data_IF_038245839909
#
_entry.id   IF_038245839909
#
_cell.length_a   1.000
_cell.length_b   1.000
_cell.length_c   1.000
_cell.angle_alpha   90.00
_cell.angle_beta   90.00
_cell.angle_gamma   90.00
#
_symmetry.space_group_name_H-M   'P 1'
#
loop_
_entity.id
_entity.type
_entity.pdbx_description
1 polymer ?
#
# COMPACT_ATOMS: atom_id res chain seq x y z
N UNK A 1 -15.80 -22.67 76.55
CA UNK A 1 -14.98 -21.63 76.75
C UNK A 1 -13.77 -22.72 75.64
N UNK A 2 -13.01 -22.18 75.66
CA UNK A 2 -11.75 -23.09 74.64
C UNK A 2 -12.51 -23.30 73.02
N UNK A 3 -11.80 -22.75 72.20
CA UNK A 3 -11.89 -22.74 70.67
C UNK A 3 -11.57 -24.00 69.99
N UNK A 4 -12.24 -24.58 69.16
CA UNK A 4 -11.42 -25.17 68.01
C UNK A 4 -10.86 -25.01 66.68
N UNK A 5 -9.65 -24.51 66.65
CA UNK A 5 -8.65 -23.84 65.10
C UNK A 5 -8.56 -24.76 64.45
N UNK A 6 -9.39 -24.77 63.46
CA UNK A 6 -9.36 -25.45 62.13
C UNK A 6 -8.14 -24.91 61.03
N UNK A 7 -7.00 -25.61 61.19
CA UNK A 7 -6.10 -25.42 60.21
C UNK A 7 -6.58 -25.92 58.94
N UNK A 8 -6.66 -24.80 57.57
CA UNK A 8 -6.74 -24.99 56.35
C UNK A 8 -5.43 -25.96 55.68
N UNK A 9 -5.78 -26.94 54.53
CA UNK A 9 -4.63 -27.58 53.72
C UNK A 9 -4.42 -26.52 52.93
N UNK A 10 -2.77 -26.36 52.62
CA UNK A 10 -1.95 -26.15 51.59
C UNK A 10 -1.97 -26.52 50.24
N UNK A 11 -2.47 -25.48 49.42
CA UNK A 11 -2.66 -25.57 48.16
C UNK A 11 -1.31 -26.19 47.18
N UNK A 12 -1.16 -26.71 45.90
CA UNK A 12 0.15 -27.20 45.58
C UNK A 12 0.91 -25.65 44.97
N UNK A 13 2.17 -26.32 45.00
CA UNK A 13 2.85 -25.48 44.85
C UNK A 13 3.10 -24.82 43.02
N UNK A 14 3.06 -24.07 42.43
CA UNK A 14 3.82 -23.70 41.11
C UNK A 14 4.80 -24.11 40.60
N UNK A 15 5.38 -24.75 39.54
CA UNK A 15 6.48 -25.17 38.86
C UNK A 15 7.16 -23.82 38.39
N UNK A 16 8.79 -23.65 38.95
CA UNK A 16 8.86 -22.46 38.37
C UNK A 16 9.73 -22.75 36.30
N UNK A 17 9.03 -21.70 36.34
CA UNK A 17 9.37 -21.35 34.64
C UNK A 17 10.67 -21.02 33.78
N UNK A 18 11.09 -21.75 33.00
CA UNK A 18 12.37 -21.49 32.54
C UNK A 18 13.02 -19.86 32.43
N UNK A 19 14.07 -19.81 33.23
CA UNK A 19 14.94 -18.47 32.54
C UNK A 19 15.12 -18.37 31.69
N UNK A 20 15.37 -17.17 30.62
CA UNK A 20 16.33 -17.19 29.16
C UNK A 20 17.43 -17.13 29.62
N UNK A 21 18.26 -17.74 28.86
CA UNK A 21 19.86 -17.54 29.19
C UNK A 21 20.27 -16.68 28.16
N UNK A 22 20.76 -15.78 28.27
CA UNK A 22 21.99 -15.06 27.22
C UNK A 22 22.58 -15.82 26.67
N UNK A 23 22.37 -15.40 24.86
CA UNK A 23 23.84 -16.77 24.43
C UNK A 23 24.71 -15.32 23.82
N UNK A 24 25.70 -15.69 23.42
CA UNK A 24 27.10 -14.79 23.55
C UNK A 24 27.11 -14.16 22.08
N UNK A 25 27.75 -13.59 22.39
CA UNK A 25 28.42 -12.35 20.68
C UNK A 25 29.31 -13.21 20.30
N UNK A 26 28.61 -13.00 18.85
CA UNK A 26 29.95 -13.18 18.10
C UNK A 26 29.67 -11.39 16.97
N UNK A 27 30.59 -10.75 16.98
CA UNK A 27 32.02 -10.35 16.86
C UNK A 27 31.73 -9.88 14.65
N UNK A 28 32.31 -8.38 14.70
CA UNK A 28 33.04 -7.69 13.95
C UNK A 28 32.44 -8.77 12.38
N UNK A 29 31.95 -7.59 11.71
CA UNK A 29 32.34 -7.33 9.98
C UNK A 29 32.10 -6.19 9.44
N UNK A 30 32.87 -5.14 9.79
CA UNK A 30 32.96 -3.85 9.46
C UNK A 30 33.55 -4.50 8.01
N UNK A 31 34.35 -3.56 6.84
CA UNK A 31 33.46 -2.89 5.89
C UNK A 31 33.47 -2.79 4.65
N UNK A 32 32.39 -3.06 3.61
CA UNK A 32 32.13 -2.57 2.38
C UNK A 32 32.57 -1.34 1.70
N UNK A 33 33.93 -0.86 1.82
CA UNK A 33 34.18 0.70 1.26
C UNK A 33 34.35 0.59 -0.53
N UNK A 34 32.99 0.67 -1.72
CA UNK A 34 33.88 1.14 -2.73
C UNK A 34 33.21 2.40 -3.53
N UNK A 35 34.08 3.63 -3.04
CA UNK A 35 34.28 4.28 -3.79
C UNK A 35 34.62 4.19 -5.36
N UNK A 36 33.75 5.12 -6.03
CA UNK A 36 33.79 5.20 -7.60
C UNK A 36 33.68 6.88 -7.78
N UNK A 37 34.94 7.29 -7.84
CA UNK A 37 35.29 8.61 -8.72
C UNK A 37 34.61 8.30 -9.77
N UNK A 38 33.92 9.24 -10.34
CA UNK A 38 33.89 10.01 -11.66
C UNK A 38 33.28 11.41 -12.07
N UNK A 39 34.52 11.90 -12.61
CA UNK A 39 34.83 13.05 -13.09
C UNK A 39 33.81 14.12 -13.97
N UNK A 40 34.08 14.99 -13.28
CA UNK A 40 32.57 15.99 -13.95
C UNK A 40 33.71 16.92 -14.47
N UNK A 41 33.39 16.52 -15.72
CA UNK A 41 34.26 17.43 -17.02
C UNK A 41 33.27 18.06 -17.34
N UNK A 42 32.76 19.34 -18.15
CA UNK A 42 32.49 20.14 -18.49
C UNK A 42 31.16 20.36 -19.68
N UNK A 43 30.50 21.38 -19.62
CA UNK A 43 29.73 22.05 -20.57
C UNK A 43 28.92 21.35 -21.87
N UNK A 44 27.68 21.77 -21.87
CA UNK A 44 27.37 21.30 -23.21
C UNK A 44 25.72 22.18 -23.63
N UNK A 45 25.37 23.12 -23.85
CA UNK A 45 23.80 23.32 -24.30
C UNK A 45 23.83 23.19 -25.62
N UNK A 46 22.62 22.57 -25.41
CA UNK A 46 21.44 22.19 -26.75
C UNK A 46 20.24 22.45 -26.64
N UNK A 47 19.54 23.53 -26.53
CA UNK A 47 18.06 23.59 -26.79
C UNK A 47 17.94 23.24 -28.17
N UNK A 48 16.63 22.04 -28.12
CA UNK A 48 15.63 22.27 -29.31
C UNK A 48 14.52 21.72 -28.95
N UNK A 49 13.80 23.30 -29.46
CA UNK A 49 12.43 23.27 -29.11
C UNK A 49 11.74 22.67 -30.52
N UNK A 50 10.47 21.79 -29.24
CA UNK A 50 9.59 21.45 -30.48
C UNK A 50 8.25 22.39 -29.81
N UNK A 51 8.05 23.00 -30.48
CA UNK A 51 6.56 23.47 -31.04
C UNK A 51 5.77 22.88 -31.27
N UNK A 52 4.55 22.38 -31.22
CA UNK A 52 3.36 21.90 -31.77
C UNK A 52 2.58 23.01 -32.20
N UNK A 53 2.15 22.97 -33.15
CA UNK A 53 1.37 24.29 -33.86
C UNK A 53 0.07 23.60 -33.55
N UNK A 54 -0.86 24.20 -32.86
CA UNK A 54 -2.16 24.34 -33.12
C UNK A 54 -3.16 24.86 -34.30
N UNK A 55 -3.26 24.51 -34.90
CA UNK A 55 -4.15 25.08 -36.45
C UNK A 55 -5.33 24.94 -36.10
N UNK A 56 -5.98 26.54 -35.75
CA UNK A 56 -7.08 27.18 -35.44
C UNK A 56 -7.80 27.21 -36.76
N UNK A 57 -8.97 26.42 -36.94
CA UNK A 57 -9.48 27.30 -38.29
C UNK A 57 -11.14 26.35 -38.41
N UNK A 58 -12.28 26.90 -38.25
CA UNK A 58 -13.55 26.38 -38.71
C UNK A 58 -14.38 26.12 -37.06
N UNK A 59 -15.77 27.30 -37.01
CA UNK A 59 -16.86 27.31 -36.64
C UNK A 59 -17.32 26.00 -36.12
N UNK A 60 -18.24 25.29 -34.96
CA UNK A 60 -18.99 24.33 -34.49
C UNK A 60 -19.62 25.22 -33.08
N UNK A 61 -21.11 25.34 -33.37
CA UNK A 61 -21.96 25.82 -32.57
C UNK A 61 -21.74 24.90 -31.07
N UNK A 62 -22.05 26.36 -29.97
CA UNK A 62 -21.35 25.89 -28.49
C UNK A 62 -22.08 24.73 -27.63
N UNK A 63 -20.97 23.94 -27.26
CA UNK A 63 -20.93 22.82 -26.49
C UNK A 63 -21.57 23.23 -25.16
N UNK A 64 -22.37 22.75 -24.21
CA UNK A 64 -22.76 22.86 -22.99
C UNK A 64 -21.55 23.01 -22.41
N UNK A 65 -21.65 23.68 -21.06
CA UNK A 65 -20.73 23.67 -20.04
C UNK A 65 -19.91 22.68 -19.43
N UNK A 66 -19.13 22.25 -20.10
CA UNK A 66 -18.20 21.08 -19.07
C UNK A 66 -17.47 21.58 -17.95
N UNK A 67 -17.69 21.32 -16.61
CA UNK A 67 -16.89 21.35 -15.87
C UNK A 67 -15.22 20.88 -15.96
N UNK A 68 -14.22 22.08 -16.40
CA UNK A 68 -13.07 21.50 -16.41
C UNK A 68 -11.82 22.04 -17.22
N UNK A 69 -12.47 23.13 -18.13
CA UNK A 69 -11.70 23.86 -19.24
C UNK A 69 -11.36 25.08 -19.03
N UNK A 70 -11.33 25.72 -17.65
CA UNK A 70 -10.90 27.22 -17.13
C UNK A 70 -10.06 26.78 -15.51
N UNK A 71 -9.09 26.62 -15.88
CA UNK A 71 -8.74 26.90 -14.13
C UNK A 71 -6.47 26.14 -14.60
N UNK A 72 -5.89 26.80 -14.32
CA UNK A 72 -4.50 26.50 -14.19
C UNK A 72 -4.75 24.97 -12.90
N UNK A 73 -4.34 24.04 -13.33
CA UNK A 73 -4.32 22.93 -12.28
C UNK A 73 -4.09 23.33 -10.87
N UNK A 74 -4.77 22.79 -9.96
CA UNK A 74 -4.31 23.32 -8.43
C UNK A 74 -2.99 22.38 -8.65
N UNK A 75 -1.67 22.91 -7.98
CA UNK A 75 -0.38 22.38 -7.61
C UNK A 75 -0.27 20.66 -7.41
N UNK A 76 -0.02 19.88 -7.81
CA UNK A 76 -0.03 18.41 -7.40
C UNK A 76 0.28 18.53 -5.93
N UNK A 77 -0.32 17.81 -5.15
CA UNK A 77 -0.17 17.42 -3.89
C UNK A 77 1.04 17.30 -3.38
N UNK A 78 1.69 18.00 -2.40
CA UNK A 78 2.86 17.89 -1.79
C UNK A 78 3.33 16.80 -1.28
N UNK A 79 4.33 16.24 -1.51
CA UNK A 79 4.67 15.22 -0.59
C UNK A 79 4.89 15.45 0.39
N UNK A 80 4.33 15.21 1.75
CA UNK A 80 4.55 15.44 3.12
C UNK A 80 5.19 14.13 3.82
N UNK A 81 6.17 14.83 4.80
CA UNK A 81 6.37 13.50 5.44
C UNK A 81 5.88 14.13 7.27
N UNK A 82 5.02 12.71 7.64
CA UNK A 82 4.64 13.20 8.79
C UNK A 82 5.05 12.09 10.03
N UNK A 83 5.46 12.31 11.13
CA UNK A 83 6.02 11.53 11.97
C UNK A 83 5.07 11.10 12.75
N UNK A 84 4.44 9.64 13.01
CA UNK A 84 3.06 8.52 13.75
C UNK A 84 3.44 9.60 15.07
N UNK A 85 1.87 10.25 15.72
CA UNK A 85 2.00 11.04 17.06
C UNK A 85 0.88 9.54 17.68
N UNK A 86 1.71 8.59 19.10
CA UNK A 86 0.43 7.94 19.41
C UNK A 86 0.01 8.36 20.16
N UNK A 87 -1.58 7.14 20.33
CA UNK A 87 -2.26 7.97 21.09
C UNK A 87 -3.07 6.66 21.38
N UNK A 88 -3.75 6.58 22.70
CA UNK A 88 -4.65 5.73 23.46
C UNK A 88 -5.77 5.22 22.62
N UNK A 89 -6.33 3.89 22.60
CA UNK A 89 -7.26 3.66 21.95
C UNK A 89 -8.19 3.98 22.09
N UNK A 90 -8.86 4.88 23.36
CA UNK A 90 -9.87 5.58 23.74
C UNK A 90 -10.07 7.06 23.11
N UNK A 91 -8.91 7.17 22.36
CA UNK A 91 -9.14 8.14 20.79
C UNK A 91 -9.55 8.04 19.87
N UNK A 92 -9.43 6.78 19.44
CA UNK A 92 -9.93 6.29 18.46
C UNK A 92 -11.21 5.76 18.34
N UNK A 93 -11.71 5.81 17.00
CA UNK A 93 -12.82 5.03 16.31
C UNK A 93 -12.77 3.42 17.07
N UNK A 94 -13.83 2.65 17.27
CA UNK A 94 -13.52 1.12 17.53
C UNK A 94 -14.44 1.08 16.77
N UNK A 95 -14.24 0.06 15.39
CA UNK A 95 -15.01 -0.22 14.09
C UNK A 95 -14.79 -1.49 14.11
N UNK A 96 -16.21 -2.25 13.47
CA UNK A 96 -15.84 -3.80 13.06
C UNK A 96 -16.25 -4.29 11.77
N UNK A 97 -16.10 -3.52 11.05
CA UNK A 97 -16.55 -3.59 9.18
C UNK A 97 -15.00 -2.62 8.62
N UNK A 98 -15.24 -3.06 7.26
CA UNK A 98 -14.35 -1.89 6.58
C UNK A 98 -14.82 -1.75 5.35
N UNK A 99 -16.20 -1.07 5.19
CA UNK A 99 -17.17 -0.79 3.89
C UNK A 99 -18.09 -2.30 4.47
N UNK A 100 -18.63 -2.86 3.93
CA UNK A 100 -19.43 -3.57 3.64
C UNK A 100 -18.83 -5.04 4.37
N UNK A 101 -17.23 -5.08 4.17
CA UNK A 101 -16.50 -6.40 4.89
C UNK A 101 -16.42 -6.81 6.36
N UNK A 102 -16.50 -7.23 7.06
CA UNK A 102 -16.18 -7.63 8.51
C UNK A 102 -14.85 -7.59 8.40
N UNK A 103 -14.74 -7.13 9.71
CA UNK A 103 -13.44 -7.25 10.21
C UNK A 103 -13.12 -8.48 11.01
N UNK A 104 -11.74 -8.97 10.49
CA UNK A 104 -11.81 -10.48 10.96
C UNK A 104 -9.98 -10.80 11.31
N UNK A 105 -9.45 -11.05 12.09
CA UNK A 105 -7.94 -10.90 12.95
C UNK A 105 -7.31 -11.82 12.29
N UNK A 106 -6.46 -12.01 11.24
CA UNK A 106 -6.28 -13.10 10.31
C UNK A 106 -5.71 -14.84 11.42
N UNK A 107 -4.70 -14.36 12.72
CA UNK A 107 -4.06 -15.22 13.21
C UNK A 107 -5.20 -16.24 13.64
N UNK A 108 -6.62 -15.84 14.54
CA UNK A 108 -7.22 -16.85 15.50
C UNK A 108 -8.57 -17.33 14.67
N UNK A 109 -8.73 -15.97 13.47
CA UNK A 109 -9.86 -16.40 12.47
C UNK A 109 -11.28 -16.15 12.79
N UNK A 110 -11.57 -14.69 14.30
CA UNK A 110 -12.49 -14.26 14.74
C UNK A 110 -12.88 -12.59 14.23
N UNK A 111 -13.79 -12.78 14.03
CA UNK A 111 -14.60 -11.02 13.76
C UNK A 111 -14.21 -10.33 15.29
N UNK A 112 -13.72 -9.03 15.01
CA UNK A 112 -13.23 -8.40 16.05
C UNK A 112 -13.31 -7.08 16.04
N UNK A 113 -13.18 -6.21 16.87
CA UNK A 113 -12.98 -4.74 16.74
C UNK A 113 -11.81 -4.23 16.15
N UNK A 114 -11.46 -3.67 15.40
CA UNK A 114 -10.02 -2.41 15.08
C UNK A 114 -10.55 -1.49 15.82
N UNK A 115 -9.29 -0.92 15.97
CA UNK A 115 -9.10 1.11 16.46
C UNK A 115 -8.84 1.74 15.44
N UNK A 116 -9.18 2.88 14.78
CA UNK A 116 -8.38 4.18 13.82
C UNK A 116 -8.87 5.32 13.71
N UNK A 117 -8.69 5.89 13.53
CA UNK A 117 -9.08 7.60 13.43
C UNK A 117 -10.18 7.57 12.14
N UNK A 118 -11.14 8.38 12.67
CA UNK A 118 -12.08 8.20 11.34
C UNK A 118 -12.13 8.99 10.28
N UNK A 119 -10.66 9.41 10.21
CA UNK A 119 -10.10 9.59 8.77
C UNK A 119 -9.45 8.76 7.96
N UNK A 120 -8.58 7.84 8.83
CA UNK A 120 -8.55 6.43 7.96
C UNK A 120 -9.07 5.82 8.31
N UNK A 121 -10.11 5.55 8.80
CA UNK A 121 -11.09 4.25 8.60
C UNK A 121 -12.13 4.74 7.80
N UNK A 122 -12.15 6.28 7.03
CA UNK A 122 -13.18 6.63 5.56
C UNK A 122 -12.42 6.06 4.70
N UNK A 123 -11.07 6.44 4.61
CA UNK A 123 -10.10 5.93 3.49
C UNK A 123 -9.82 4.36 3.08
N UNK A 124 -10.09 3.82 4.33
CA UNK A 124 -9.85 2.19 4.16
C UNK A 124 -11.50 1.44 3.65
N UNK A 125 -12.71 2.75 4.11
CA UNK A 125 -14.47 2.54 2.96
C UNK A 125 -14.05 2.39 1.96
N UNK A 126 -13.10 3.50 1.41
CA UNK A 126 -13.13 4.31 -0.30
C UNK A 126 -12.43 3.02 -0.65
N UNK A 127 -11.78 2.44 -0.45
CA UNK A 127 -10.71 1.56 -1.13
C UNK A 127 -11.64 0.71 -1.07
N UNK A 128 -12.44 -0.10 -0.47
CA UNK A 128 -13.25 -1.54 -0.39
C UNK A 128 -14.56 -1.16 -1.41
N UNK A 129 -15.11 0.24 -1.48
CA UNK A 129 -15.84 0.85 -2.65
C UNK A 129 -15.21 0.66 -4.19
N UNK A 130 -13.66 1.05 -4.40
CA UNK A 130 -12.97 1.12 -5.32
C UNK A 130 -12.73 -0.23 -6.01
N UNK A 131 -12.45 -1.69 -4.94
CA UNK A 131 -11.78 -2.43 -5.48
C UNK A 131 -13.52 -3.34 -5.58
N UNK A 132 -14.46 -3.17 -5.43
CA UNK A 132 -15.60 -3.51 -5.61
C UNK A 132 -16.21 -3.28 -6.96
N UNK A 133 -16.25 -1.50 -7.21
CA UNK A 133 -16.22 -1.09 -8.24
C UNK A 133 -15.66 -1.46 -9.69
N UNK A 134 -13.97 -1.58 -9.46
CA UNK A 134 -13.16 -1.76 -10.57
C UNK A 134 -12.75 -3.07 -10.85
N UNK A 135 -12.16 -4.23 -9.72
CA UNK A 135 -12.33 -5.47 -10.12
C UNK A 135 -13.40 -6.44 -9.74
N UNK A 136 -15.20 -6.19 -9.45
CA UNK A 136 -16.17 -6.41 -9.17
C UNK A 136 -16.04 -7.90 -8.39
N UNK A 137 -15.37 -7.39 -7.18
CA UNK A 137 -15.19 -8.51 -6.32
C UNK A 137 -16.05 -7.47 -5.18
N UNK A 138 -16.78 -8.55 -4.36
CA UNK A 138 -17.27 -8.01 -2.95
C UNK A 138 -16.88 -8.78 -1.90
N UNK A 139 -15.86 -8.48 -1.36
CA UNK A 139 -15.55 -9.13 0.20
C UNK A 139 -16.68 -9.06 1.27
N UNK A 140 -16.89 -10.17 1.54
CA UNK A 140 -17.94 -9.79 2.99
C UNK A 140 -17.13 -9.63 4.28
N UNK A 141 -15.38 -10.19 3.50
CA UNK A 141 -14.33 -10.11 5.27
C UNK A 141 -13.35 -9.73 4.14
N UNK A 142 -12.55 -8.80 5.83
CA UNK A 142 -11.57 -8.44 5.59
C UNK A 142 -10.41 -9.04 6.26
N UNK A 143 -9.22 -10.22 6.21
CA UNK A 143 -8.88 -10.15 7.12
C UNK A 143 -7.30 -9.21 7.40
N UNK A 144 -6.46 -9.10 8.68
CA UNK A 144 -5.98 -8.47 9.27
C UNK A 144 -5.09 -8.52 9.93
N UNK A 145 -3.89 -8.31 10.21
CA UNK A 145 -2.76 -8.75 11.11
C UNK A 145 -2.68 -7.59 12.34
N UNK A 146 -4.14 -6.11 12.18
CA UNK A 146 -4.58 -5.61 13.18
C UNK A 146 -4.03 -4.03 12.47
N UNK A 147 -4.77 -3.23 13.27
CA UNK A 147 -4.69 -1.35 12.68
C UNK A 147 -3.61 -0.78 13.55
N UNK A 148 -4.10 -1.29 15.01
CA UNK A 148 -3.84 -0.45 16.18
C UNK A 148 -2.80 -1.19 17.56
N UNK A 149 -1.62 -0.36 17.57
CA UNK A 149 -0.84 -1.03 18.96
C UNK A 149 -0.42 -0.46 19.96
N UNK A 150 -0.26 -0.67 20.90
CA UNK A 150 0.37 0.51 22.41
C UNK A 150 1.52 1.15 22.03
N UNK A 151 2.02 1.88 21.93
CA UNK A 151 3.28 2.59 22.65
C UNK A 151 4.47 2.80 21.74
N UNK A 152 4.40 3.17 20.17
CA UNK A 152 5.57 3.55 19.70
C UNK A 152 5.48 4.40 18.75
N UNK A 153 6.24 6.00 19.46
CA UNK A 153 6.64 6.95 18.14
C UNK A 153 6.96 7.02 17.19
N UNK A 154 6.98 5.76 16.90
CA UNK A 154 8.40 5.25 15.05
C UNK A 154 6.97 4.38 14.64
N UNK A 155 5.69 3.96 15.09
CA UNK A 155 5.00 3.18 14.63
C UNK A 155 3.29 4.27 13.83
N UNK A 156 3.24 4.37 12.82
CA UNK A 156 1.79 4.80 12.27
C UNK A 156 0.61 3.48 13.12
N UNK A 157 0.91 2.33 13.52
CA UNK A 157 -0.32 1.29 14.18
C UNK A 157 -0.53 1.70 15.34
N UNK A 158 0.39 3.09 16.30
CA UNK A 158 0.64 3.58 17.62
C UNK A 158 -0.41 4.78 16.96
N UNK A 159 -0.07 5.45 16.41
CA UNK A 159 -1.49 6.44 15.77
C UNK A 159 -2.95 6.06 15.59
N UNK A 160 -2.91 4.82 14.99
CA UNK A 160 -4.21 4.38 14.48
C UNK A 160 -4.63 4.56 13.12
N UNK A 161 -2.93 4.53 12.25
CA UNK A 161 -3.54 5.29 11.12
C UNK A 161 -2.55 4.32 9.94
N UNK A 162 -2.40 3.04 10.53
CA UNK A 162 -2.12 1.83 10.03
C UNK A 162 -3.09 0.92 9.87
N UNK A 163 -2.90 -0.11 9.23
CA UNK A 163 -3.56 -1.92 9.04
C UNK A 163 -2.28 -2.83 8.05
N UNK A 164 -2.45 -3.81 8.69
CA UNK A 164 -2.05 -4.94 7.73
C UNK A 164 -3.16 -5.37 7.36
N UNK A 165 -2.88 -5.77 5.83
CA UNK A 165 -4.22 -6.27 5.41
C UNK A 165 -3.64 -7.81 4.65
N UNK A 166 -4.08 -8.86 5.23
CA UNK A 166 -3.76 -10.26 4.52
C UNK A 166 -4.69 -10.70 3.13
N UNK A 167 -5.88 -10.35 3.80
CA UNK A 167 -6.72 -11.32 2.71
C UNK A 167 -8.55 -10.13 2.34
N UNK A 168 -8.76 -10.99 1.40
CA UNK A 168 -9.87 -10.38 1.06
C UNK A 168 -11.19 -11.88 0.88
N UNK A 169 -12.25 -11.99 1.27
CA UNK A 169 -12.78 -13.28 1.11
C UNK A 169 -14.77 -12.66 1.00
N UNK A 170 -14.81 -13.57 0.55
CA UNK A 170 -16.30 -14.12 0.10
C UNK A 170 -16.77 -15.60 0.14
N UNK A 171 -18.25 -15.41 1.06
CA UNK A 171 -18.38 -16.79 0.68
C UNK A 171 -17.76 -18.32 1.72
N UNK A 172 -16.55 -17.46 2.64
CA UNK A 172 -15.70 -18.72 3.12
C UNK A 172 -14.26 -18.61 2.24
N UNK A 173 -13.91 -18.09 1.14
CA UNK A 173 -13.41 -18.26 0.05
C UNK A 173 -12.63 -17.25 0.01
N UNK A 174 -11.07 -17.26 -0.52
CA UNK A 174 -10.27 -16.33 -0.37
C UNK A 174 -11.00 -15.88 -1.91
N UNK A 175 -10.92 -14.37 -1.71
CA UNK A 175 -11.37 -13.52 -3.24
C UNK A 175 -10.34 -13.34 -3.95
N UNK A 176 -8.93 -12.61 -3.10
CA UNK A 176 -7.45 -12.49 -3.37
C UNK A 176 -6.88 -12.78 -1.78
N UNK A 177 -5.63 -13.40 -1.65
CA UNK A 177 -4.49 -13.60 -0.54
C UNK A 177 -3.88 -12.37 -0.59
N UNK A 178 -3.69 -11.53 -0.05
CA UNK A 178 -2.27 -11.00 0.22
C UNK A 178 -0.83 -11.50 0.92
N UNK A 179 -1.05 -13.16 1.06
CA UNK A 179 -0.12 -13.49 1.73
C UNK A 179 1.00 -14.29 0.84
N UNK A 180 1.76 -13.54 0.30
CA UNK A 180 2.60 -13.94 -0.61
C UNK A 180 3.29 -15.01 0.27
N UNK A 181 3.37 -15.43 0.94
CA UNK A 181 3.93 -16.60 1.68
C UNK A 181 3.76 -17.95 1.64
N UNK A 182 2.39 -17.82 1.23
CA UNK A 182 1.72 -19.16 1.32
C UNK A 182 1.41 -19.41 -0.24
N UNK A 183 1.60 -18.35 -1.23
CA UNK A 183 1.62 -18.99 -2.58
C UNK A 183 2.62 -19.02 -3.47
N UNK A 184 3.82 -18.18 -2.93
CA UNK A 184 5.08 -17.95 -4.08
C UNK A 184 5.81 -19.00 -4.83
N UNK A 185 5.12 -20.18 -4.24
CA UNK A 185 5.97 -21.35 -4.77
C UNK A 185 5.10 -22.17 -5.24
N UNK A 186 3.12 -21.85 -5.13
CA UNK A 186 2.89 -22.07 -6.47
C UNK A 186 2.83 -22.68 -8.18
N UNK A 187 2.54 -23.33 -8.73
CA UNK A 187 2.18 -23.66 -10.43
C UNK A 187 2.60 -22.35 -11.07
N UNK A 188 3.14 -22.18 -11.79
CA UNK A 188 3.63 -21.20 -12.55
C UNK A 188 1.87 -20.78 -13.25
N UNK A 189 1.14 -21.14 -13.41
CA UNK A 189 -0.33 -20.92 -14.07
C UNK A 189 -0.85 -20.06 -12.86
N UNK A 190 -0.83 -20.78 -11.71
CA UNK A 190 -1.75 -20.30 -10.85
C UNK A 190 -1.15 -19.10 -9.74
N UNK A 191 0.60 -18.79 -9.93
CA UNK A 191 1.20 -17.89 -9.16
C UNK A 191 1.21 -16.61 -10.03
N UNK A 192 0.70 -17.19 -11.97
CA UNK A 192 0.56 -15.67 -12.86
C UNK A 192 -0.71 -15.10 -12.09
N UNK A 193 -1.78 -16.18 -12.17
CA UNK A 193 -3.14 -15.29 -11.36
C UNK A 193 -3.41 -14.60 -10.26
N UNK A 194 -2.51 -15.27 -9.12
CA UNK A 194 -1.90 -14.57 -8.25
C UNK A 194 -1.86 -13.54 -7.75
N UNK A 195 -0.66 -13.24 -8.99
CA UNK A 195 0.44 -12.35 -8.77
C UNK A 195 -0.84 -11.25 -9.85
N UNK A 196 -1.25 -11.03 -10.73
CA UNK A 196 -2.31 -10.19 -11.27
C UNK A 196 -3.48 -9.74 -10.59
N UNK A 197 -3.31 -10.73 -9.76
CA UNK A 197 -4.73 -10.62 -8.42
C UNK A 197 -4.22 -9.14 -7.24
N UNK A 198 -3.54 -10.17 -6.95
CA UNK A 198 -2.97 -8.92 -5.62
C UNK A 198 -2.22 -7.46 -5.92
N UNK A 199 -1.58 -7.58 -7.71
CA UNK A 199 -1.36 -6.62 -8.15
C UNK A 199 -2.73 -5.33 -8.59
N UNK A 200 -3.47 -6.10 -8.72
CA UNK A 200 -4.76 -5.45 -9.20
C UNK A 200 -4.91 -4.82 -7.62
N UNK A 201 -5.16 -5.05 -6.74
CA UNK A 201 -5.66 -5.04 -5.57
C UNK A 201 -5.16 -3.96 -4.85
N UNK A 202 -3.05 -4.00 -4.84
CA UNK A 202 -2.68 -3.27 -4.47
C UNK A 202 -2.48 -1.92 -5.25
N UNK A 203 -3.12 -2.25 -6.57
CA UNK A 203 -3.80 -0.55 -7.32
C UNK A 203 -4.49 -0.35 -6.47
N UNK A 204 -5.87 -0.87 -6.44
CA UNK A 204 -6.78 -0.07 -5.31
C UNK A 204 -5.97 0.42 -3.82
N UNK A 205 -4.90 -0.31 -3.32
CA UNK A 205 -4.43 0.46 -2.25
C UNK A 205 -3.89 1.66 -2.48
N UNK A 206 -2.86 1.83 -3.50
CA UNK A 206 -2.18 2.70 -3.63
C UNK A 206 -2.89 3.73 -4.60
N UNK A 207 -4.18 3.53 -4.91
CA UNK A 207 -4.79 4.99 -5.13
C UNK A 207 -5.40 5.78 -4.45
N UNK A 208 -5.72 4.47 -2.73
CA UNK A 208 -6.06 5.56 -1.78
C UNK A 208 -4.64 5.75 -0.77
N UNK A 209 -3.59 5.41 -0.74
CA UNK A 209 -2.37 5.71 0.17
C UNK A 209 -0.80 5.49 -0.56
N UNK A 210 -0.05 6.47 -0.19
CA UNK A 210 0.85 6.32 -0.90
C UNK A 210 2.06 5.59 0.06
N UNK A 211 1.97 4.85 0.84
CA UNK A 211 2.61 3.86 1.64
C UNK A 211 2.21 3.10 1.36
N UNK A 212 2.22 2.10 0.82
CA UNK A 212 1.89 0.68 0.73
C UNK A 212 2.66 -0.35 0.68
N UNK A 213 3.04 -0.98 1.43
CA UNK A 213 4.19 -1.79 1.54
C UNK A 213 3.86 -3.30 1.36
N UNK A 214 4.98 -3.91 0.17
CA UNK A 214 4.20 -5.60 -0.28
C UNK A 214 5.42 -6.20 0.10
N UNK A 215 4.62 -7.51 -0.17
CA UNK A 215 6.35 -8.18 -0.05
C UNK A 215 7.75 -8.40 -0.86
N UNK A 216 7.41 -6.76 -1.53
CA UNK A 216 8.39 -6.40 -2.46
C UNK A 216 9.65 -5.48 -1.26
N UNK A 217 8.88 -4.84 -0.38
CA UNK A 217 9.87 -4.12 0.60
C UNK A 217 10.81 -4.84 1.28
N UNK A 218 10.44 -5.95 1.91
CA UNK A 218 10.72 -6.85 3.01
C UNK A 218 10.00 -7.64 3.35
N UNK A 219 11.31 -9.08 4.04
CA UNK A 219 10.18 -9.98 4.21
C UNK A 219 9.48 -10.01 5.29
N UNK A 220 9.37 -9.22 6.44
CA UNK A 220 8.09 -8.81 7.07
C UNK A 220 7.09 -8.62 7.09
N UNK A 221 6.88 -8.50 5.54
CA UNK A 221 5.83 -7.92 4.56
C UNK A 221 5.42 -8.97 3.39
N UNK A 222 5.92 -9.90 3.78
CA UNK A 222 6.12 -11.42 2.72
C UNK A 222 4.24 -11.92 3.04
N UNK A 223 3.81 -11.56 4.36
CA UNK A 223 2.10 -11.98 4.74
C UNK A 223 0.98 -11.09 4.66
N UNK A 224 1.82 -9.64 4.35
CA UNK A 224 0.53 -9.03 4.23
C UNK A 224 1.08 -7.60 3.51
N UNK A 225 -0.14 -6.84 2.71
CA UNK A 225 0.46 -5.30 2.70
C UNK A 225 -0.27 -4.81 4.18
N UNK A 226 1.02 -3.76 4.57
CA UNK A 226 0.32 -2.84 5.47
C UNK A 226 0.61 -1.38 4.61
N UNK A 227 -0.91 -0.63 5.24
CA UNK A 227 -0.66 0.66 4.61
C UNK A 227 -1.03 2.03 5.39
N UNK A 228 -0.29 3.11 5.43
CA UNK A 228 -0.59 4.66 6.18
C UNK A 228 -0.50 4.95 5.52
N UNK A 229 -0.30 6.47 6.35
CA UNK A 229 -0.87 7.89 6.02
C UNK A 229 0.53 8.90 5.82
N UNK A 230 1.49 8.36 6.04
CA UNK A 230 2.86 9.08 6.86
C UNK A 230 3.35 10.23 5.45
N UNK A 231 3.05 9.75 3.96
CA UNK A 231 2.89 10.45 2.76
C UNK A 231 1.62 10.95 2.49
N UNK A 232 2.03 12.50 1.98
CA UNK A 232 0.35 13.20 1.98
C UNK A 232 -0.82 13.35 3.00
N UNK A 233 -0.91 12.28 4.07
CA UNK A 233 -1.97 12.91 5.25
C UNK A 233 -2.90 12.48 4.54
N UNK A 234 -4.10 13.61 4.74
CA UNK A 234 -5.48 13.26 4.41
C UNK A 234 -5.95 13.11 2.80
N UNK A 235 -4.75 13.76 1.92
CA UNK A 235 -4.78 13.78 0.58
C UNK A 235 -4.27 12.79 -0.29
N UNK A 236 -5.23 12.37 -1.27
CA UNK A 236 -4.75 11.14 -2.35
C UNK A 236 -3.41 11.17 -2.43
N UNK A 237 -2.84 10.26 -3.25
CA UNK A 237 -1.00 10.51 -3.29
C UNK A 237 -1.10 10.46 -4.58
N UNK A 238 0.02 10.82 -5.57
CA UNK A 238 0.62 10.87 -6.46
C UNK A 238 1.96 10.36 -6.21
N UNK A 239 2.25 9.71 -7.32
CA UNK A 239 4.01 8.92 -7.52
C UNK A 239 4.90 9.63 -7.28
N UNK A 240 5.30 9.21 -6.46
CA UNK A 240 6.79 9.73 -5.60
C UNK A 240 7.86 8.80 -6.40
N UNK A 241 8.74 9.11 -7.38
CA UNK A 241 9.34 8.87 -7.97
C UNK A 241 11.03 8.24 -7.71
N UNK A 242 10.87 8.45 -6.66
CA UNK A 242 12.20 8.69 -5.50
C UNK A 242 11.64 7.31 -4.62
N UNK A 243 10.25 7.26 -3.90
CA UNK A 243 9.79 5.79 -3.29
C UNK A 243 10.11 4.81 -3.87
N UNK A 244 11.13 3.63 -3.54
CA UNK A 244 11.25 2.18 -3.84
C UNK A 244 10.02 1.47 -3.90
N UNK A 245 9.10 1.96 -2.70
CA UNK A 245 7.75 0.73 -2.75
C UNK A 245 6.70 1.35 -3.91
N UNK A 246 6.76 2.39 -4.09
CA UNK A 246 5.63 3.10 -5.27
C UNK A 246 6.13 2.28 -6.26
N UNK A 247 7.46 2.53 -7.05
CA UNK A 247 7.88 2.51 -7.81
C UNK A 247 8.24 0.98 -8.30
N UNK A 248 8.75 0.48 -7.43
CA UNK A 248 8.55 -1.77 -7.20
C UNK A 248 6.85 -1.95 -8.09
N UNK A 249 5.70 -1.22 -6.96
CA UNK A 249 4.70 -1.62 -7.15
C UNK A 249 4.44 -1.00 -8.55
N UNK A 250 4.45 -0.13 -9.38
CA UNK A 250 4.35 0.20 -10.51
C UNK A 250 5.22 -0.62 -11.69
N UNK A 251 5.99 -0.99 -11.23
CA UNK A 251 7.03 -2.05 -12.32
C UNK A 251 6.03 -3.34 -12.26
N UNK A 252 5.76 -3.70 -11.39
CA UNK A 252 5.28 -4.91 -10.80
C UNK A 252 3.79 -5.03 -11.51
N UNK A 253 3.08 -4.00 -11.38
CA UNK A 253 1.66 -3.73 -11.95
C UNK A 253 1.74 -3.99 -13.72
N UNK A 254 3.00 -3.47 -14.46
CA UNK A 254 3.12 -3.35 -15.44
C UNK A 254 3.73 -4.54 -15.70
N UNK A 255 4.22 -5.54 -15.42
CA UNK A 255 4.62 -6.86 -15.57
C UNK A 255 3.71 -7.85 -15.27
N UNK A 256 3.15 -8.00 -13.88
CA UNK A 256 1.99 -9.00 -13.72
C UNK A 256 0.48 -8.90 -14.20
N UNK A 257 0.50 -7.47 -14.14
CA UNK A 257 -1.18 -7.21 -14.39
C UNK A 257 -1.32 -7.09 -16.05
N UNK A 258 -0.34 -6.04 -16.64
CA UNK A 258 -0.34 -5.40 -18.17
C UNK A 258 0.72 -6.47 -19.08
N UNK A 259 1.42 -7.47 -18.44
CA UNK A 259 2.38 -8.53 -19.55
C UNK A 259 3.32 -7.87 -20.25
N UNK A 260 3.59 -6.38 -19.75
CA UNK A 260 4.87 -5.95 -19.77
C UNK A 260 6.52 -6.55 -19.28
N UNK A 261 5.91 -7.80 -19.98
CA UNK A 261 7.64 -8.58 -18.88
C UNK A 261 9.52 -8.14 -19.52
N UNK A 262 9.39 -6.60 -20.28
CA UNK A 262 10.15 -5.82 -20.57
C UNK A 262 10.69 -5.06 -19.65
N UNK A 263 10.05 -4.55 -18.37
CA UNK A 263 9.74 -3.76 -17.11
C UNK A 263 10.62 -4.82 -16.10
N UNK A 264 11.15 -4.31 -16.05
CA UNK A 264 12.02 -4.97 -14.34
C UNK A 264 11.74 -4.10 -13.28
N UNK A 265 11.79 -5.15 -12.11
CA UNK A 265 11.15 -4.86 -10.92
C UNK A 265 12.40 -4.42 -10.03
N UNK A 266 13.09 -3.22 -10.21
CA UNK A 266 14.58 -2.57 -9.56
C UNK A 266 13.96 -2.00 -8.91
N UNK A 267 13.04 -1.15 -8.55
CA UNK A 267 12.71 0.05 -7.60
C UNK A 267 12.94 1.27 -8.18
N UNK A 268 13.71 1.47 -9.32
CA UNK A 268 14.29 2.59 -10.19
C UNK A 268 13.22 3.04 -11.17
N UNK A 269 12.87 4.29 -10.94
CA UNK A 269 11.70 4.82 -12.45
C UNK A 269 12.28 5.06 -13.50
N UNK A 270 13.24 4.60 -14.26
CA UNK A 270 13.65 4.18 -15.91
C UNK A 270 12.77 4.50 -16.58
N UNK A 271 13.12 4.88 -18.00
CA UNK A 271 13.06 5.05 -19.29
C UNK A 271 11.87 3.96 -19.51
N UNK A 272 12.48 3.01 -19.55
CA UNK A 272 11.49 1.44 -19.74
C UNK A 272 10.26 1.37 -18.99
N UNK A 273 10.07 2.14 -17.63
CA UNK A 273 9.06 2.02 -16.95
C UNK A 273 8.33 3.16 -16.92
N UNK A 274 8.69 4.31 -17.12
CA UNK A 274 8.42 5.48 -17.89
C UNK A 274 7.60 4.74 -19.29
N UNK A 275 8.36 4.64 -20.04
CA UNK A 275 7.65 4.21 -21.42
C UNK A 275 6.69 3.37 -21.44
N UNK A 276 6.46 2.44 -20.81
CA UNK A 276 5.60 1.44 -20.47
C UNK A 276 3.99 1.95 -19.61
N UNK A 277 4.68 3.07 -18.33
CA UNK A 277 3.29 3.59 -18.39
C UNK A 277 2.45 4.68 -18.87
N UNK A 278 3.06 5.51 -19.50
CA UNK A 278 2.54 6.22 -20.66
C UNK A 278 1.64 5.79 -22.04
N UNK A 279 1.83 4.31 -22.13
CA UNK A 279 1.63 3.30 -23.01
C UNK A 279 0.46 3.02 -22.66
N UNK A 280 0.34 2.81 -21.37
CA UNK A 280 -0.65 1.73 -20.08
C UNK A 280 -1.84 3.38 -20.08
N UNK A 281 -1.52 4.12 -20.00
CA UNK A 281 -2.26 5.43 -19.72
C UNK A 281 -3.02 5.49 -21.01
N UNK A 282 -2.30 5.73 -22.16
CA UNK A 282 -2.80 6.41 -23.53
C UNK A 282 -3.95 5.28 -23.83
N UNK A 283 -3.45 3.51 -23.71
CA UNK A 283 -4.51 2.54 -24.24
C UNK A 283 -5.91 2.78 -22.90
N UNK A 284 -5.23 3.42 -21.88
CA UNK A 284 -6.91 3.42 -21.18
C UNK A 284 -7.17 4.95 -20.96
N UNK A 285 -6.81 5.38 -21.75
CA UNK A 285 -7.43 7.52 -21.75
C UNK A 285 -7.02 8.41 -20.92
N UNK A 286 -6.12 7.79 -20.02
CA UNK A 286 -5.65 8.86 -19.17
C UNK A 286 -4.53 9.65 -19.68
N UNK A 287 -4.44 10.44 -18.96
CA UNK A 287 -3.57 11.84 -19.41
C UNK A 287 -2.27 11.52 -19.03
N UNK A 288 -0.97 12.19 -19.99
CA UNK A 288 0.41 12.31 -19.69
C UNK A 288 1.09 11.36 -19.57
N UNK A 289 2.22 11.76 -18.37
CA UNK A 289 2.80 10.42 -17.93
C UNK A 289 2.46 10.19 -16.47
N UNK A 290 2.87 9.45 -15.97
CA UNK A 290 2.36 8.87 -14.52
C UNK A 290 2.73 9.86 -13.73
N UNK A 291 4.19 10.32 -13.79
CA UNK A 291 4.98 11.54 -12.69
C UNK A 291 4.71 12.92 -12.96
N UNK A 292 3.39 12.89 -13.95
CA UNK A 292 2.99 14.56 -14.03
C UNK A 292 2.04 15.03 -12.85
N UNK A 293 1.27 14.25 -12.73
CA UNK A 293 -0.06 14.39 -12.29
C UNK A 293 -0.43 13.59 -11.08
N UNK A 294 -1.35 14.11 -9.92
CA UNK A 294 -2.45 12.83 -9.19
C UNK A 294 -3.20 12.29 -10.00
N UNK A 295 -3.55 13.55 -11.20
CA UNK A 295 -4.46 12.48 -12.54
C UNK A 295 -4.10 11.32 -13.00
N UNK A 296 -3.04 11.77 -13.43
CA UNK A 296 -2.49 10.53 -14.08
C UNK A 296 -2.46 9.12 -13.32
N UNK A 297 -1.64 8.91 -11.87
CA UNK A 297 -1.68 8.44 -11.08
C UNK A 297 -2.53 7.81 -10.79
N UNK A 298 -3.92 8.34 -10.57
CA UNK A 298 -5.35 7.49 -10.26
C UNK A 298 -5.53 6.85 -11.72
N UNK A 299 -5.47 7.60 -12.93
CA UNK A 299 -5.94 6.72 -13.89
C UNK A 299 -5.06 5.31 -14.07
N UNK A 300 -3.86 5.43 -14.35
CA UNK A 300 -3.33 4.01 -14.30
C UNK A 300 -3.80 3.54 -13.31
N UNK A 301 -3.91 3.99 -11.62
CA UNK A 301 -4.23 2.63 -10.77
C UNK A 301 -5.61 2.40 -11.32
N UNK A 302 -6.62 3.08 -11.39
CA UNK A 302 -7.83 2.49 -11.67
C UNK A 302 -8.10 1.31 -12.83
N UNK A 303 -7.23 2.07 -14.43
CA UNK A 303 -6.51 0.79 -15.14
C UNK A 303 -6.35 -0.22 -14.99
N UNK A 304 -5.69 -0.34 -14.16
CA UNK A 304 -4.76 -1.39 -13.33
C UNK A 304 -5.85 -2.25 -12.85
N UNK A 305 -6.88 -1.76 -11.70
CA UNK A 305 -7.76 -2.13 -11.16
C UNK A 305 -9.01 -3.18 -12.15
N UNK A 306 -9.08 -2.72 -13.55
CA UNK A 306 -9.86 -2.97 -14.38
C UNK A 306 -9.08 -4.03 -15.23
N UNK A 307 -7.62 -4.02 -15.22
CA UNK A 307 -7.49 -5.13 -16.20
C UNK A 307 -7.72 -6.24 -15.70
N UNK A 308 -8.42 -7.00 -16.71
CA UNK A 308 -8.75 -8.63 -16.13
C UNK A 308 -7.34 -9.75 -16.56
#
# INVERSE_FOLDING_TARGET
>A
MEDTERRAPEGPRTADGPRPTDGPRQTDSRPMTRRRLLTLGALGVAAAGGTYAVTQAGGIPSLPDVPGLSGLSAPAPRELRIDPAPVDYTELQSRRAVGTAAYVYEVNGRRSAYYVTEAFGKRLDRWIALHRKHIGQVPDELRSYGAWVRGSSTSWHSSGEAIDIARLRADGKDLVSLRHDLWRDAPASELRRRLALYWRTAAGLHHEFADVLTYLFDDAHANHIHVDIGRFGPEQPRLIQRSNAQVQAVQAMCRHVWGRTEVQITGDYDDVTRDATTRILEQAGGPGELAESREAWQAFMVATMQRA
#
